data_IF_998134901484
#
_entry.id   IF_998134901484
#
_cell.length_a   1.000
_cell.length_b   1.000
_cell.length_c   1.000
_cell.angle_alpha   90.00
_cell.angle_beta   90.00
_cell.angle_gamma   90.00
#
_symmetry.space_group_name_H-M   'P 1'
#
loop_
_entity.id
_entity.type
_entity.pdbx_description
1 polymer ?
#
# COMPACT_ATOMS: atom_id res chain seq x y z
N UNK A 1 13.23 -19.13 5.63
CA UNK A 1 11.42 -19.65 5.44
C UNK A 1 10.82 -18.65 6.37
N UNK A 2 10.49 -17.90 5.81
CA UNK A 2 9.06 -17.15 6.87
C UNK A 2 8.31 -18.15 7.49
N UNK A 3 8.12 -17.94 8.56
CA UNK A 3 7.08 -18.92 9.53
C UNK A 3 5.54 -18.49 8.89
N UNK A 4 4.43 -18.88 8.82
CA UNK A 4 3.18 -18.55 8.80
C UNK A 4 2.82 -17.61 10.04
N UNK A 5 3.02 -17.85 10.75
CA UNK A 5 3.10 -17.05 12.19
C UNK A 5 3.74 -15.65 11.77
N UNK A 6 5.09 -15.35 11.67
CA UNK A 6 5.94 -14.66 11.16
C UNK A 6 5.06 -13.63 10.35
N UNK A 7 4.18 -14.05 9.08
CA UNK A 7 3.58 -13.85 8.37
C UNK A 7 2.27 -12.98 9.03
N UNK A 8 1.86 -13.84 9.40
CA UNK A 8 0.33 -13.34 10.46
C UNK A 8 0.66 -12.09 11.28
N UNK A 9 1.88 -12.25 12.18
CA UNK A 9 2.40 -10.86 12.74
C UNK A 9 2.46 -9.68 12.18
N UNK A 10 2.94 -9.81 11.13
CA UNK A 10 3.20 -8.74 9.89
C UNK A 10 2.05 -8.17 9.84
N UNK A 11 1.35 -9.01 9.18
CA UNK A 11 0.08 -8.74 8.19
C UNK A 11 -0.64 -7.36 9.84
N UNK A 12 -0.67 -8.05 10.56
CA UNK A 12 -1.45 -7.54 11.61
C UNK A 12 -1.22 -5.97 12.37
N UNK A 13 0.48 -6.47 12.41
CA UNK A 13 1.24 -4.93 12.42
C UNK A 13 1.04 -3.88 11.19
N UNK A 14 0.89 -4.47 10.10
CA UNK A 14 0.74 -3.49 8.49
C UNK A 14 -0.59 -3.29 9.11
N UNK A 15 -1.77 -3.78 9.12
CA UNK A 15 -2.81 -3.18 9.05
C UNK A 15 -3.13 -2.21 10.43
N UNK A 16 -2.52 -2.42 11.80
CA UNK A 16 -2.21 -1.30 13.01
C UNK A 16 -1.44 0.05 12.31
N UNK A 17 -0.75 -0.06 11.44
CA UNK A 17 0.23 0.76 10.64
C UNK A 17 -1.25 1.78 9.92
N UNK A 18 -2.02 1.52 8.99
CA UNK A 18 -2.94 1.72 8.24
C UNK A 18 -3.74 2.60 9.23
N UNK A 19 -4.45 1.83 9.90
CA UNK A 19 -5.06 2.34 11.06
C UNK A 19 -4.37 3.57 11.87
N UNK A 20 -3.66 3.32 12.48
CA UNK A 20 -2.53 4.66 13.17
C UNK A 20 -2.79 5.62 12.34
N UNK A 21 -2.19 6.03 10.84
CA UNK A 21 -1.66 6.62 9.29
C UNK A 21 -3.25 7.10 9.05
N UNK A 22 -4.31 6.56 8.92
CA UNK A 22 -5.38 6.66 8.29
C UNK A 22 -5.86 8.04 8.52
N UNK A 23 -5.74 8.44 9.45
CA UNK A 23 -6.91 9.34 10.25
C UNK A 23 -5.99 10.61 9.40
N UNK A 24 -4.75 10.97 8.71
CA UNK A 24 -4.07 12.26 7.90
C UNK A 24 -5.07 11.74 6.48
N UNK A 25 -5.63 11.05 5.80
CA UNK A 25 -6.51 11.14 4.88
C UNK A 25 -8.13 11.51 5.20
N UNK A 26 -8.98 12.56 4.62
CA UNK A 26 -10.11 12.79 5.28
C UNK A 26 -10.84 11.89 4.86
N UNK A 27 -10.64 11.53 3.61
CA UNK A 27 -11.64 10.14 2.19
C UNK A 27 -10.93 8.78 2.37
N UNK A 28 -12.15 8.12 2.35
CA UNK A 28 -11.87 6.71 1.88
C UNK A 28 -11.10 6.35 0.92
N UNK A 29 -11.01 7.38 0.13
CA UNK A 29 -10.84 6.82 -1.56
C UNK A 29 -9.35 6.98 -1.20
N UNK A 30 -8.56 8.21 -0.82
CA UNK A 30 -7.41 8.42 -0.54
C UNK A 30 -6.49 7.16 0.75
N UNK A 31 -7.37 6.81 1.65
CA UNK A 31 -6.56 6.25 2.18
C UNK A 31 -6.97 4.57 1.78
N UNK A 32 -7.29 3.89 1.13
CA UNK A 32 -7.69 2.42 0.04
C UNK A 32 -6.06 2.91 -0.69
N UNK A 33 -5.89 3.94 -1.46
CA UNK A 33 -5.00 4.43 -2.63
C UNK A 33 -3.76 3.94 -1.45
N UNK A 34 -3.67 4.47 -0.10
CA UNK A 34 -2.25 4.84 0.72
C UNK A 34 -1.91 3.17 1.29
N UNK A 35 -3.03 2.48 1.77
CA UNK A 35 -2.86 1.11 1.94
C UNK A 35 -2.01 0.27 0.43
N UNK A 36 -2.66 0.97 -0.42
CA UNK A 36 -2.36 0.14 -1.87
C UNK A 36 -1.17 0.12 -2.49
N UNK A 37 -0.79 1.54 -1.86
CA UNK A 37 0.52 2.22 -2.22
C UNK A 37 1.87 1.41 -1.55
N UNK A 38 1.23 1.21 0.06
CA UNK A 38 2.32 0.29 0.99
C UNK A 38 2.51 -0.73 0.62
N UNK A 39 1.38 -1.56 0.05
CA UNK A 39 1.79 -2.89 0.09
C UNK A 39 2.31 -3.00 -1.27
N UNK A 40 1.77 -2.52 -2.23
CA UNK A 40 2.67 -2.29 -3.39
C UNK A 40 4.58 -2.17 -3.55
N UNK A 41 4.88 -1.20 -2.23
CA UNK A 41 5.82 -1.34 -2.17
C UNK A 41 6.93 -2.09 -1.65
N UNK A 42 6.09 -3.11 -0.54
CA UNK A 42 6.56 -4.34 -0.14
C UNK A 42 7.00 -5.34 -0.53
N UNK A 43 6.20 -5.33 -1.94
CA UNK A 43 5.76 -6.72 -2.41
C UNK A 43 6.74 -6.44 -3.72
N UNK A 44 7.15 -7.86 -4.49
CA UNK A 44 8.56 -7.94 -5.23
C UNK A 44 8.35 -7.22 -6.23
N UNK A 45 8.09 -6.18 -6.59
CA UNK A 45 8.49 -5.50 -7.96
C UNK A 45 9.76 -5.10 -8.14
N UNK A 46 9.71 -5.26 -9.78
CA UNK A 46 11.13 -4.82 -9.94
C UNK A 46 11.67 -3.57 -10.25
N UNK A 47 10.69 -2.52 -10.27
CA UNK A 47 11.21 -0.85 -10.27
C UNK A 47 9.97 -0.52 -9.67
N UNK A 48 10.12 0.65 -8.26
CA UNK A 48 9.36 1.24 -7.94
C UNK A 48 8.38 2.16 -7.92
N UNK A 49 8.26 2.36 -9.37
CA UNK A 49 7.63 3.73 -9.80
C UNK A 49 6.03 3.80 -9.67
N UNK A 50 5.73 4.82 -9.80
CA UNK A 50 4.28 5.17 -9.70
C UNK A 50 3.19 3.93 -10.35
N UNK A 51 4.02 4.29 -11.41
CA UNK A 51 2.94 3.09 -12.86
C UNK A 51 3.28 1.51 -12.56
N UNK A 52 4.45 0.97 -11.64
CA UNK A 52 4.58 -0.17 -11.68
C UNK A 52 3.63 -0.56 -10.44
N UNK A 53 3.69 0.15 -9.51
CA UNK A 53 3.28 0.13 -8.12
C UNK A 53 1.96 -0.10 -8.31
N UNK A 54 1.16 0.85 -9.48
CA UNK A 54 -0.40 0.90 -9.60
C UNK A 54 -0.82 -0.35 -10.39
N UNK A 55 -0.12 -1.29 -11.30
CA UNK A 55 -0.05 -1.92 -11.92
C UNK A 55 -0.26 -3.06 -10.94
N UNK A 56 1.10 -3.39 -10.48
CA UNK A 56 0.93 -4.41 -9.17
C UNK A 56 -0.61 -4.08 -7.97
N UNK A 57 -1.22 -3.44 -7.86
CA UNK A 57 -2.07 -3.31 -7.01
C UNK A 57 -3.59 -2.93 -7.55
N UNK A 58 -3.10 -3.33 -8.57
CA UNK A 58 -5.17 -3.45 -10.01
C UNK A 58 -5.17 -2.33 -10.26
N UNK A 59 -4.18 -0.96 -10.11
CA UNK A 59 -5.22 -0.09 -10.66
C UNK A 59 -5.08 0.29 -12.47
N UNK A 60 -6.21 0.55 -12.62
CA UNK A 60 -5.90 1.02 -14.07
C UNK A 60 -4.93 2.22 -14.82
N UNK A 61 -4.44 3.22 -13.79
CA UNK A 61 -3.86 4.16 -13.89
C UNK A 61 -2.79 4.80 -13.01
N UNK A 62 -1.57 5.19 -12.74
CA UNK A 62 -1.12 5.85 -11.92
C UNK A 62 -1.58 6.99 -11.04
N UNK A 63 -2.63 7.33 -11.75
CA UNK A 63 -2.93 8.80 -11.09
C UNK A 63 -3.32 9.05 -9.61
N UNK A 64 -3.81 8.19 -9.19
CA UNK A 64 -4.87 7.75 -7.66
C UNK A 64 -3.34 7.71 -6.55
N UNK A 65 -2.68 7.38 -6.95
CA UNK A 65 -0.99 6.99 -6.16
C UNK A 65 -0.36 8.35 -6.34
N UNK A 66 -0.03 8.61 -7.80
CA UNK A 66 0.87 10.10 -7.99
C UNK A 66 -0.24 11.12 -7.12
N UNK A 67 -1.26 11.39 -7.09
CA UNK A 67 -1.59 12.15 -6.10
C UNK A 67 -1.76 11.81 -4.51
N UNK A 68 -1.64 11.24 -4.47
CA UNK A 68 -0.67 10.74 -2.67
C UNK A 68 0.27 11.50 -2.12
N UNK A 69 1.52 11.45 -3.38
CA UNK A 69 2.64 11.97 -3.30
C UNK A 69 2.54 13.36 -3.79
N UNK A 70 1.64 14.40 -4.50
CA UNK A 70 1.71 15.84 -4.68
C UNK A 70 1.26 16.79 -3.73
#
# INVERSE_FOLDING_TARGET
>A
MITEQAAETWDRDLDHLFTTIGHHFGRVEPRRRMRDYVRALLAPVARKNSWQLAEHAGHSTPDGLQHLLS
#
